data_IF_485266802514
#
_entry.id   IF_485266802514
#
_cell.length_a   1.000
_cell.length_b   1.000
_cell.length_c   1.000
_cell.angle_alpha   90.00
_cell.angle_beta   90.00
_cell.angle_gamma   90.00
#
_symmetry.space_group_name_H-M   'P 1'
#
loop_
_entity.id
_entity.type
_entity.pdbx_description
1 polymer ?
#
# COMPACT_ATOMS: atom_id res chain seq x y z
N UNK A 1 8.10 -23.53 -18.85
CA UNK A 1 6.80 -23.70 -18.14
C UNK A 1 6.26 -22.80 -18.87
N UNK A 2 4.74 -21.75 -18.61
CA UNK A 2 4.63 -21.34 -20.02
C UNK A 2 4.23 -20.63 -18.61
N UNK A 3 4.90 -19.02 -18.99
CA UNK A 3 4.41 -17.51 -18.58
C UNK A 3 2.76 -17.86 -18.20
N UNK A 4 2.55 -17.04 -16.89
CA UNK A 4 1.37 -17.29 -16.29
C UNK A 4 0.49 -15.80 -17.28
N UNK A 5 -0.13 -15.99 -18.28
CA UNK A 5 -0.56 -14.68 -19.22
C UNK A 5 -1.39 -13.92 -18.41
N UNK A 6 -1.96 -14.11 -17.08
CA UNK A 6 -2.98 -13.66 -16.68
C UNK A 6 -2.37 -12.49 -15.60
N UNK A 7 -0.70 -12.41 -15.60
CA UNK A 7 -0.10 -11.55 -14.70
C UNK A 7 0.63 -10.21 -16.34
N UNK A 8 0.41 -10.36 -16.80
CA UNK A 8 0.11 -9.50 -18.80
C UNK A 8 -1.13 -9.09 -18.43
N UNK A 9 -0.60 -7.71 -18.51
CA UNK A 9 -2.03 -6.78 -18.86
C UNK A 9 -2.15 -5.30 -19.20
N UNK A 10 -2.45 -5.07 -20.57
CA UNK A 10 -2.08 -3.54 -21.26
C UNK A 10 -2.76 -2.53 -19.85
N UNK A 11 -2.97 -2.76 -19.07
CA UNK A 11 -3.63 -1.54 -17.76
C UNK A 11 -2.23 -1.15 -16.95
N UNK A 12 -1.10 -2.50 -17.24
CA UNK A 12 -0.41 -2.30 -15.81
C UNK A 12 0.95 -2.62 -17.20
N UNK A 13 1.17 -1.80 -17.89
CA UNK A 13 2.25 -2.02 -19.01
C UNK A 13 3.75 -2.41 -18.62
N UNK A 14 3.85 -1.44 -17.68
CA UNK A 14 5.19 -1.29 -16.98
C UNK A 14 5.51 -2.71 -16.09
N UNK A 15 4.60 -2.57 -15.36
CA UNK A 15 4.51 -3.98 -14.63
C UNK A 15 4.45 -5.34 -15.43
N UNK A 16 3.68 -5.60 -16.43
CA UNK A 16 3.93 -6.64 -17.09
C UNK A 16 5.48 -6.91 -17.92
N UNK A 17 6.10 -5.84 -17.65
CA UNK A 17 7.38 -6.23 -18.19
C UNK A 17 8.21 -7.29 -17.35
N UNK A 18 7.74 -7.19 -16.00
CA UNK A 18 8.54 -8.15 -14.99
C UNK A 18 8.00 -9.36 -15.04
N UNK A 19 8.94 -10.06 -15.35
CA UNK A 19 8.96 -11.68 -15.42
C UNK A 19 8.28 -12.58 -13.85
N UNK A 20 7.03 -13.19 -14.64
CA UNK A 20 5.71 -13.72 -13.85
C UNK A 20 6.20 -14.40 -12.78
N UNK A 21 7.30 -15.39 -12.94
CA UNK A 21 7.82 -15.97 -11.83
C UNK A 21 8.56 -15.01 -10.36
N UNK A 22 8.87 -13.80 -11.28
CA UNK A 22 10.22 -13.28 -10.18
C UNK A 22 8.61 -12.30 -9.53
N UNK A 23 7.78 -12.04 -10.17
CA UNK A 23 6.04 -11.47 -9.76
C UNK A 23 5.94 -12.65 -8.46
N UNK A 24 5.58 -13.80 -9.06
CA UNK A 24 5.09 -14.70 -7.96
C UNK A 24 6.13 -14.99 -6.77
N UNK A 25 7.52 -15.16 -6.67
CA UNK A 25 8.43 -15.18 -5.77
C UNK A 25 8.12 -14.46 -4.89
N UNK A 26 8.23 -12.96 -5.35
CA UNK A 26 8.02 -11.58 -4.68
C UNK A 26 6.70 -11.24 -3.74
N UNK A 27 5.41 -12.06 -4.48
CA UNK A 27 4.20 -11.78 -3.37
C UNK A 27 4.19 -11.67 -2.04
N UNK A 28 4.05 -10.83 -1.41
CA UNK A 28 3.80 -10.57 0.30
C UNK A 28 2.43 -10.93 0.69
N UNK A 29 1.53 -12.19 -0.27
CA UNK A 29 0.14 -12.11 0.15
C UNK A 29 -0.56 -11.12 0.00
N UNK A 30 -2.06 -10.68 -0.06
CA UNK A 30 -3.03 -9.48 -0.65
C UNK A 30 -2.93 -9.48 -1.86
N UNK A 31 -3.02 -8.24 -2.14
CA UNK A 31 -3.10 -7.74 -3.62
C UNK A 31 -1.83 -7.90 -4.30
N UNK A 32 -1.33 -7.83 -5.71
CA UNK A 32 -0.53 -7.37 -6.48
C UNK A 32 0.13 -6.22 -6.51
N UNK A 33 1.25 -6.28 -6.00
CA UNK A 33 1.59 -4.94 -5.64
C UNK A 33 2.15 -4.38 -6.46
N UNK A 34 2.97 -4.69 -7.66
CA UNK A 34 3.10 -4.35 -9.33
C UNK A 34 2.43 -3.25 -9.48
N UNK A 35 0.83 -4.33 -9.59
CA UNK A 35 -0.11 -3.24 -10.72
C UNK A 35 -0.58 -2.43 -9.69
N UNK A 36 -0.89 -2.45 -8.20
CA UNK A 36 -0.97 -1.30 -7.54
C UNK A 36 0.01 0.09 -7.42
N UNK A 37 1.48 -0.23 -7.13
CA UNK A 37 2.10 0.59 -7.47
C UNK A 37 2.13 1.56 -9.01
N UNK A 38 2.18 0.72 -10.09
CA UNK A 38 1.85 1.54 -11.11
C UNK A 38 0.76 1.94 -11.12
N UNK A 39 -0.67 1.89 -10.89
CA UNK A 39 -1.80 2.77 -10.74
C UNK A 39 -1.77 4.02 -10.03
N UNK A 40 -0.96 3.95 -8.70
CA UNK A 40 -0.64 4.67 -7.53
C UNK A 40 -0.01 5.66 -8.66
N UNK A 41 1.54 4.94 -8.68
CA UNK A 41 2.52 5.62 -8.90
C UNK A 41 2.19 6.71 -10.54
N UNK A 42 1.16 6.78 -11.44
CA UNK A 42 0.50 7.22 -12.30
C UNK A 42 -0.22 8.51 -12.30
N UNK A 43 -0.58 8.44 -10.87
CA UNK A 43 -1.18 10.22 -9.99
C UNK A 43 -0.32 10.26 -9.44
N UNK A 44 0.92 10.06 -9.28
CA UNK A 44 1.95 10.62 -8.45
C UNK A 44 3.18 11.27 -9.44
N UNK A 45 3.53 12.30 -9.35
CA UNK A 45 4.79 13.40 -9.89
C UNK A 45 5.79 12.83 -9.60
N UNK A 46 6.32 11.51 -9.68
CA UNK A 46 7.70 10.88 -8.90
C UNK A 46 8.85 11.43 -10.45
N UNK A 47 10.20 11.86 -9.21
CA UNK A 47 10.71 12.05 -10.17
C UNK A 47 12.22 11.57 -9.60
N UNK A 48 13.19 11.31 -10.65
CA UNK A 48 14.50 10.57 -10.18
C UNK A 48 15.15 11.39 -9.05
N UNK A 49 15.63 10.49 -8.20
CA UNK A 49 16.38 11.19 -6.72
C UNK A 49 15.16 11.62 -5.69
N UNK A 50 14.27 11.98 -5.95
CA UNK A 50 13.47 11.78 -4.77
C UNK A 50 13.44 10.40 -3.60
N UNK A 51 13.04 11.23 -2.18
CA UNK A 51 13.07 10.20 -1.26
C UNK A 51 11.98 9.64 -1.37
N UNK A 52 11.71 8.78 -1.23
CA UNK A 52 10.22 7.63 -1.05
C UNK A 52 10.30 6.77 0.03
N UNK A 53 9.45 7.09 0.97
CA UNK A 53 8.92 5.95 1.94
C UNK A 53 8.08 5.10 0.94
N UNK A 54 8.46 4.06 1.05
CA UNK A 54 7.09 2.76 0.64
C UNK A 54 6.96 1.90 1.97
N UNK A 55 5.69 2.15 2.31
CA UNK A 55 5.65 2.43 3.74
C UNK A 55 4.69 1.08 3.86
N UNK A 56 5.27 -0.27 4.30
CA UNK A 56 4.96 -1.31 4.45
C UNK A 56 5.34 -2.13 2.76
N UNK A 57 6.39 -2.16 2.63
CA UNK A 57 6.71 -2.73 0.93
C UNK A 57 6.61 -4.16 0.76
N UNK A 58 6.50 -4.95 2.06
CA UNK A 58 6.47 -5.98 2.27
C UNK A 58 7.61 -7.11 1.29
N UNK A 59 7.63 -7.65 0.73
CA UNK A 59 9.24 -8.31 0.09
C UNK A 59 9.92 -7.22 -0.81
N UNK A 60 9.77 -6.14 -1.02
CA UNK A 60 9.72 -4.75 -1.54
C UNK A 60 9.81 -5.08 -2.85
N UNK A 61 8.75 -5.44 -3.58
CA UNK A 61 8.42 -5.60 -5.41
C UNK A 61 8.38 -4.17 -5.44
N UNK A 62 7.21 -3.71 -4.67
CA UNK A 62 6.64 -2.06 -4.96
C UNK A 62 7.84 -1.36 -4.87
N UNK A 63 9.13 -0.98 -3.57
CA UNK A 63 10.39 -0.50 -3.95
C UNK A 63 11.09 -0.68 -5.02
N UNK A 64 11.63 -1.93 -5.62
CA UNK A 64 11.94 -2.20 -6.60
C UNK A 64 11.65 -1.93 -7.95
N UNK A 65 10.20 -1.58 -8.18
CA UNK A 65 9.56 -0.99 -9.44
C UNK A 65 9.53 0.61 -9.28
N UNK A 66 9.24 1.19 -8.20
CA UNK A 66 9.93 2.52 -7.39
C UNK A 66 10.90 2.81 -7.87
N UNK A 67 12.00 2.33 -7.91
CA UNK A 67 13.38 2.51 -8.08
C UNK A 67 13.60 2.29 -9.74
N UNK A 68 13.06 1.11 -10.09
CA UNK A 68 13.49 1.57 -12.05
C UNK A 68 13.09 2.00 -12.62
N UNK A 69 11.68 2.35 -12.15
CA UNK A 69 10.53 2.59 -13.17
C UNK A 69 11.01 4.33 -13.20
N UNK A 70 11.11 4.43 -11.88
CA UNK A 70 11.10 6.59 -11.31
C UNK A 70 12.41 6.76 -11.13
N UNK A 71 13.56 6.15 -11.05
CA UNK A 71 14.76 6.56 -10.31
C UNK A 71 14.86 7.00 -9.09
N UNK A 72 13.66 6.74 -8.09
CA UNK A 72 13.47 7.21 -6.79
C UNK A 72 14.57 6.66 -6.08
N UNK A 73 15.05 7.60 -4.72
CA UNK A 73 15.24 6.71 -3.66
C UNK A 73 14.01 6.65 -2.90
N UNK A 74 14.40 5.34 -2.10
CA UNK A 74 13.31 4.19 -1.59
C UNK A 74 13.59 3.75 -0.14
N UNK A 75 13.34 4.09 1.28
CA UNK A 75 13.36 3.53 2.22
C UNK A 75 11.81 2.64 2.07
N UNK A 76 12.46 1.82 2.17
CA UNK A 76 11.59 0.24 1.84
C UNK A 76 11.06 -0.01 3.38
N UNK A 77 10.40 0.29 4.05
CA UNK A 77 9.79 -0.12 5.23
C UNK A 77 8.58 -1.51 5.41
N UNK A 78 9.01 -2.31 6.47
CA UNK A 78 7.98 -3.33 6.72
C UNK A 78 8.35 -3.77 8.20
N UNK A 79 7.15 -4.36 8.78
CA UNK A 79 7.07 -5.11 10.16
C UNK A 79 7.63 -6.62 9.93
N UNK A 80 7.00 -7.00 8.99
CA UNK A 80 6.50 -8.27 9.15
C UNK A 80 7.46 -9.22 8.02
N UNK A 81 8.42 -8.32 7.17
CA UNK A 81 9.64 -8.58 6.48
C UNK A 81 10.72 -8.33 6.99
N UNK A 82 11.76 -8.94 7.28
CA UNK A 82 12.86 -8.54 7.73
C UNK A 82 13.78 -7.56 6.44
N UNK A 83 14.50 -7.10 7.18
CA UNK A 83 15.60 -5.97 6.24
C UNK A 83 16.68 -6.88 5.71
N UNK A 84 16.60 -7.67 6.39
CA UNK A 84 18.14 -8.90 6.26
C UNK A 84 17.50 -9.58 5.05
N UNK A 85 16.07 -10.13 4.71
CA UNK A 85 15.21 -11.30 3.89
C UNK A 85 15.40 -9.85 2.83
N UNK A 86 14.97 -8.52 2.76
CA UNK A 86 14.33 -7.35 1.70
C UNK A 86 15.90 -7.08 1.13
N UNK A 87 17.64 -6.33 1.82
CA UNK A 87 18.72 -6.68 1.36
C UNK A 87 18.89 -7.82 0.16
N UNK A 88 18.99 -8.73 0.53
CA UNK A 88 19.11 -9.56 -0.64
C UNK A 88 17.93 -9.76 -2.14
N UNK A 89 17.00 -9.83 -1.88
CA UNK A 89 15.71 -9.26 -3.24
C UNK A 89 16.47 -8.11 -3.86
N UNK A 90 17.02 -6.81 -3.02
CA UNK A 90 17.34 -5.79 -3.32
C UNK A 90 18.56 -5.68 -4.35
N UNK A 91 19.21 -6.40 -3.95
CA UNK A 91 20.87 -7.02 -4.44
C UNK A 91 20.57 -7.39 -5.64
N UNK A 92 19.67 -9.04 -5.45
CA UNK A 92 19.17 -9.60 -6.53
C UNK A 92 18.78 -9.18 -7.80
N UNK A 93 17.91 -7.91 -7.49
CA UNK A 93 17.18 -6.79 -8.59
C UNK A 93 18.65 -6.14 -8.99
N UNK A 94 19.37 -5.59 -8.20
CA UNK A 94 20.81 -4.91 -9.00
C UNK A 94 20.19 -3.31 -8.34
N UNK A 95 19.96 -2.90 -7.33
CA UNK A 95 19.11 -1.45 -7.04
C UNK A 95 19.37 -0.84 -5.37
N UNK A 96 20.30 -1.74 -5.12
CA UNK A 96 21.00 -1.65 -3.77
C UNK A 96 21.28 -0.30 -3.24
N UNK A 97 21.98 0.90 -4.34
CA UNK A 97 22.52 2.07 -4.58
C UNK A 97 21.32 3.08 -3.96
N UNK A 98 19.88 2.89 -4.19
CA UNK A 98 18.72 3.28 -4.65
C UNK A 98 17.56 2.85 -3.62
N UNK A 99 17.66 1.64 -2.84
CA UNK A 99 16.37 0.79 -2.02
C UNK A 99 17.31 0.70 -0.56
N UNK A 100 16.68 1.03 0.32
CA UNK A 100 17.43 1.16 1.56
C UNK A 100 16.07 0.68 2.45
N UNK A 101 16.20 -1.16 2.85
CA UNK A 101 15.02 -1.55 3.71
C UNK A 101 15.24 -1.38 4.85
N UNK A 102 14.50 -1.31 5.73
CA UNK A 102 14.32 -1.05 6.68
C UNK A 102 13.40 -1.84 7.86
N UNK A 103 13.32 -2.77 8.89
CA UNK A 103 12.38 -3.24 9.81
C UNK A 103 11.72 -2.08 10.66
N UNK A 104 10.77 -1.86 10.30
CA UNK A 104 10.02 -0.95 11.61
C UNK A 104 8.75 -1.22 11.23
N UNK A 105 7.98 -0.93 12.36
CA UNK A 105 6.73 -0.34 12.69
C UNK A 105 5.93 0.83 12.12
N UNK A 106 5.11 0.69 11.24
CA UNK A 106 4.66 2.25 10.96
C UNK A 106 4.28 3.25 11.73
N UNK A 107 4.21 2.66 12.79
CA UNK A 107 3.52 3.65 14.09
C UNK A 107 4.69 3.96 14.76
N UNK A 108 6.12 3.77 14.23
CA UNK A 108 7.28 3.92 15.19
C UNK A 108 8.25 4.34 14.23
N UNK A 109 8.12 5.30 13.18
CA UNK A 109 9.41 4.88 12.22
C UNK A 109 10.68 5.99 12.89
N UNK A 110 11.56 5.35 12.64
CA UNK A 110 12.45 6.34 12.63
C UNK A 110 13.56 7.02 12.10
N UNK A 111 12.64 8.09 11.33
CA UNK A 111 12.80 9.32 10.83
C UNK A 111 13.26 10.83 11.57
N UNK A 112 13.42 11.59 10.45
CA UNK A 112 13.45 13.03 10.72
C UNK A 112 12.40 13.53 10.21
N UNK A 113 11.92 14.59 10.68
CA UNK A 113 10.43 15.45 10.18
C UNK A 113 11.15 16.17 8.78
N UNK A 114 10.22 16.22 8.10
CA UNK A 114 10.24 16.24 6.86
C UNK A 114 11.03 15.72 5.94
N UNK A 115 11.41 14.53 5.76
CA UNK A 115 12.33 13.89 5.08
C UNK A 115 12.45 13.71 4.42
N UNK A 116 11.11 12.68 3.51
CA UNK A 116 10.33 12.28 2.33
C UNK A 116 9.88 13.76 1.46
N UNK A 117 10.19 13.20 0.65
CA UNK A 117 9.79 13.82 -1.02
C UNK A 117 8.06 13.29 -1.50
N UNK A 118 7.77 12.16 -0.91
CA UNK A 118 6.96 11.33 -1.21
C UNK A 118 6.20 10.11 -0.37
N UNK A 119 5.07 9.92 -0.17
CA UNK A 119 5.09 8.35 0.78
C UNK A 119 4.53 7.49 -0.17
N UNK A 120 4.42 6.52 -0.18
CA UNK A 120 3.80 5.31 -1.02
C UNK A 120 3.60 4.20 0.17
N UNK A 121 2.17 3.95 0.06
CA UNK A 121 2.01 2.52 0.66
C UNK A 121 0.95 1.49 -0.07
N UNK A 122 1.31 0.29 -0.31
CA UNK A 122 0.62 -0.62 -1.10
C UNK A 122 0.31 -1.60 -0.55
N UNK A 123 -1.45 -1.66 -0.34
CA UNK A 123 -2.02 -2.53 0.55
C UNK A 123 -1.57 -3.14 2.16
N UNK A 124 -1.24 -2.02 2.70
CA UNK A 124 -0.94 -1.75 3.80
C UNK A 124 -1.57 -0.73 5.15
N UNK A 125 -2.11 0.27 4.22
CA UNK A 125 -2.31 1.28 4.94
C UNK A 125 -3.43 0.72 5.92
N UNK A 126 -5.06 -0.17 5.60
CA UNK A 126 -5.97 -0.58 6.33
C UNK A 126 -5.39 -1.41 8.05
N UNK A 127 -4.37 -1.55 7.92
CA UNK A 127 -3.77 -2.28 9.06
C UNK A 127 -3.59 -1.35 10.32
N UNK A 128 -3.23 0.08 9.78
CA UNK A 128 -2.65 1.23 11.27
C UNK A 128 -3.31 2.40 10.35
N UNK A 129 -3.48 3.19 9.16
CA UNK A 129 -3.85 4.41 8.85
C UNK A 129 -5.31 4.71 9.04
N UNK A 130 -6.56 3.90 9.31
CA UNK A 130 -7.62 4.00 9.68
C UNK A 130 -7.67 4.77 10.66
N UNK A 131 -6.84 4.89 12.04
CA UNK A 131 -6.62 5.35 12.97
C UNK A 131 -7.17 7.15 12.78
N UNK A 132 -7.65 7.24 13.66
CA UNK A 132 -7.66 9.40 13.40
C UNK A 132 -6.68 9.97 13.95
N UNK A 133 -5.61 9.25 14.42
CA UNK A 133 -4.24 10.63 14.58
C UNK A 133 -3.37 9.78 13.76
N UNK A 134 -3.08 8.76 12.85
CA UNK A 134 -2.34 8.24 12.39
C UNK A 134 -1.98 9.13 11.32
N UNK A 135 -2.96 9.74 10.63
CA UNK A 135 -2.29 10.74 9.45
C UNK A 135 -1.60 12.29 10.09
N UNK A 136 -1.63 12.43 11.26
CA UNK A 136 -0.75 13.48 11.78
C UNK A 136 0.47 12.81 12.25
N UNK A 137 0.90 11.74 12.51
CA UNK A 137 2.02 11.42 13.08
C UNK A 137 2.69 10.66 11.56
N UNK A 138 1.82 10.34 10.50
CA UNK A 138 2.75 10.08 9.23
C UNK A 138 2.93 11.52 8.84
N UNK A 139 2.54 12.96 8.55
CA UNK A 139 2.48 13.79 7.61
C UNK A 139 3.64 14.19 8.55
N UNK A 140 4.10 14.21 9.70
CA UNK A 140 5.68 14.67 10.30
C UNK A 140 6.77 14.16 9.47
N UNK A 141 7.36 13.01 8.70
CA UNK A 141 7.79 12.80 7.56
C UNK A 141 7.97 13.16 6.63
N UNK A 142 6.82 13.76 6.26
CA UNK A 142 6.50 14.09 5.11
C UNK A 142 7.09 15.53 4.43
N UNK A 143 7.73 16.74 3.40
CA UNK A 143 7.51 17.34 3.17
C UNK A 143 6.40 18.62 3.22
N UNK A 144 6.58 19.63 3.26
CA UNK A 144 5.14 20.66 3.38
C UNK A 144 5.22 20.53 1.77
N UNK A 145 3.88 20.07 1.36
CA UNK A 145 3.64 20.42 0.08
C UNK A 145 3.62 18.72 -1.26
N UNK A 146 4.43 17.85 -0.28
CA UNK A 146 4.89 16.57 -0.85
C UNK A 146 3.56 15.72 -1.18
N UNK A 147 3.13 14.80 -1.55
CA UNK A 147 2.35 13.81 -1.53
C UNK A 147 2.52 12.85 -0.55
N UNK A 148 1.31 12.05 -0.37
CA UNK A 148 0.74 10.83 0.29
C UNK A 148 -0.12 9.96 -0.33
N UNK A 149 0.32 9.39 -1.18
CA UNK A 149 -0.55 7.74 -2.02
C UNK A 149 -0.39 6.35 -1.70
N UNK A 150 -1.64 6.13 -1.49
CA UNK A 150 -1.74 4.33 -0.86
C UNK A 150 -2.71 4.19 -2.49
N UNK A 151 -2.75 2.77 -2.08
CA UNK A 151 -3.40 2.36 -3.30
C UNK A 151 -3.56 0.46 -2.76
N UNK A 152 -5.07 0.40 -2.40
CA UNK A 152 -5.00 -0.89 -1.29
C UNK A 152 -6.38 -2.07 -1.68
N UNK A 153 -6.99 -2.95 -1.40
CA UNK A 153 -7.82 -3.38 -1.00
C UNK A 153 -8.85 -2.36 -0.41
N UNK A 154 -10.10 -2.68 -0.81
CA UNK A 154 -11.02 -1.45 -0.36
C UNK A 154 -12.46 -2.03 -0.47
N UNK A 155 -13.26 -1.12 -0.59
CA UNK A 155 -14.54 -1.13 -0.56
C UNK A 155 -14.81 -0.26 -1.27
N UNK A 156 -15.93 -0.65 -2.32
CA UNK A 156 -16.84 0.11 -3.09
C UNK A 156 -17.36 1.24 -2.56
N UNK A 157 -18.38 0.93 -1.68
CA UNK A 157 -19.14 1.78 -0.89
C UNK A 157 -19.14 0.96 0.33
N UNK A 158 -19.42 1.40 1.37
CA UNK A 158 -19.20 1.16 2.60
C UNK A 158 -20.22 0.44 2.98
N UNK A 159 -20.47 -0.78 3.65
CA UNK A 159 -21.26 -1.94 4.12
C UNK A 159 -22.59 -1.41 5.28
N UNK A 160 -23.41 -1.25 5.03
CA UNK A 160 -24.23 -0.81 5.66
C UNK A 160 -25.24 -1.90 6.23
N UNK A 161 -24.95 -2.15 7.59
CA UNK A 161 -26.37 -3.30 8.18
C UNK A 161 -25.45 -4.28 7.98
N UNK A 162 -26.07 -5.54 7.73
CA UNK A 162 -25.50 -6.72 7.56
C UNK A 162 -24.68 -7.07 6.98
N UNK A 163 -23.39 -7.91 6.96
CA UNK A 163 -22.27 -8.40 5.91
C UNK A 163 -23.00 -9.58 4.91
N UNK A 164 -23.09 -8.90 3.61
CA UNK A 164 -23.56 -9.91 2.33
C UNK A 164 -22.69 -11.47 2.67
N UNK A 165 -24.00 -12.31 2.53
CA UNK A 165 -23.97 -13.66 2.62
C UNK A 165 -22.82 -14.22 2.02
N UNK A 166 -22.12 -13.74 0.69
CA UNK A 166 -21.30 -14.43 0.13
C UNK A 166 -19.99 -14.09 0.52
N UNK A 167 -19.83 -12.63 1.23
CA UNK A 167 -18.51 -12.51 1.91
C UNK A 167 -18.47 -13.00 3.25
N UNK A 168 -19.24 -13.54 3.85
CA UNK A 168 -19.06 -13.79 5.25
C UNK A 168 -17.85 -14.64 5.83
N UNK A 169 -17.79 -15.82 4.90
CA UNK A 169 -16.89 -17.11 4.99
C UNK A 169 -15.46 -16.25 4.80
N UNK A 170 -15.33 -15.62 3.96
CA UNK A 170 -14.33 -14.84 3.52
C UNK A 170 -13.81 -13.56 4.78
N UNK A 171 -14.24 -13.15 5.42
CA UNK A 171 -14.86 -12.09 5.91
C UNK A 171 -14.12 -12.08 7.20
N UNK A 172 -12.49 -12.01 7.21
CA UNK A 172 -11.39 -12.32 8.39
C UNK A 172 -11.26 -10.76 9.30
N UNK A 173 -10.78 -10.97 10.12
CA UNK A 173 -10.51 -9.86 11.02
C UNK A 173 -9.51 -8.88 9.97
N UNK A 174 -8.76 -9.32 9.40
CA UNK A 174 -7.64 -8.36 8.55
C UNK A 174 -8.56 -7.13 7.69
N UNK A 175 -9.95 -7.78 6.92
CA UNK A 175 -10.81 -7.04 6.29
C UNK A 175 -11.73 -6.07 7.23
N UNK A 176 -11.86 -5.96 8.47
CA UNK A 176 -12.48 -4.93 8.95
C UNK A 176 -12.12 -3.63 8.64
N UNK A 177 -11.04 -3.35 8.67
CA UNK A 177 -11.06 -2.07 8.13
C UNK A 177 -10.45 -1.33 6.66
N UNK A 178 -11.31 -2.13 6.08
CA UNK A 178 -11.35 -2.19 4.29
C UNK A 178 -12.35 -0.87 4.78
N UNK A 179 -11.75 0.10 3.90
CA UNK A 179 -12.91 1.08 3.32
C UNK A 179 -12.91 1.42 2.06
N UNK A 180 -14.19 2.26 1.91
CA UNK A 180 -14.49 3.37 0.87
C UNK A 180 -13.23 4.06 0.12
N UNK A 181 -12.73 4.44 -0.76
CA UNK A 181 -12.35 5.87 -1.35
C UNK A 181 -12.63 6.89 -1.03
N UNK A 182 -14.18 6.88 -0.97
CA UNK A 182 -15.07 7.61 -0.16
C UNK A 182 -15.09 7.92 1.25
N UNK A 183 -15.16 7.25 1.87
CA UNK A 183 -14.54 7.29 3.24
C UNK A 183 -12.98 7.65 3.40
N UNK A 184 -12.26 7.27 2.80
CA UNK A 184 -10.92 7.23 3.56
C UNK A 184 -10.80 9.06 2.70
N UNK A 185 -11.21 9.65 2.01
CA UNK A 185 -11.33 10.96 1.46
C UNK A 185 -11.66 11.62 2.54
N UNK A 186 -12.76 11.56 2.98
CA UNK A 186 -13.82 12.17 4.07
C UNK A 186 -12.79 12.08 5.80
N UNK A 187 -12.38 11.01 5.76
CA UNK A 187 -11.25 10.81 7.03
C UNK A 187 -9.76 11.75 6.83
N UNK A 188 -9.40 11.53 5.91
CA UNK A 188 -8.21 12.68 5.68
C UNK A 188 -8.74 14.18 6.25
N UNK A 189 -9.54 14.45 4.54
CA UNK A 189 -9.79 15.92 4.47
C UNK A 189 -10.48 16.34 6.28
N UNK A 190 -10.92 15.48 6.97
CA UNK A 190 -11.38 16.30 8.40
C UNK A 190 -10.50 16.77 9.03
N UNK A 191 -9.14 16.43 8.77
CA UNK A 191 -7.60 16.11 9.53
C UNK A 191 -7.33 18.21 9.19
N UNK A 192 -7.89 18.23 8.38
CA UNK A 192 -6.73 20.07 7.60
C UNK A 192 -5.61 19.31 7.38
N UNK A 193 -4.81 18.43 7.67
CA UNK A 193 -3.73 18.23 7.55
C UNK A 193 -2.88 17.72 6.21
N UNK A 194 -4.07 17.62 5.30
CA UNK A 194 -3.82 17.11 3.77
C UNK A 194 -4.90 17.76 2.80
N UNK A 195 -4.30 17.97 1.39
CA UNK A 195 -5.51 18.26 0.67
C UNK A 195 -5.52 16.81 -0.07
N UNK A 196 -6.96 16.17 -0.43
CA UNK A 196 -7.10 14.85 -1.12
C UNK A 196 -7.42 15.42 -2.52
N UNK A 197 -6.43 15.29 -3.40
CA UNK A 197 -6.50 15.41 -4.77
C UNK A 197 -6.94 14.44 -5.31
N UNK A 198 -7.37 13.32 -5.00
CA UNK A 198 -8.11 12.33 -5.98
C UNK A 198 -8.46 11.02 -4.67
N UNK A 199 -9.38 10.65 -5.38
CA UNK A 199 -10.10 9.25 -4.13
C UNK A 199 -10.88 8.71 -5.25
N UNK A 200 -10.39 7.31 -5.53
CA UNK A 200 -11.04 6.62 -6.69
C UNK A 200 -11.27 5.32 -6.20
N UNK A 201 -12.33 4.24 -7.11
CA UNK A 201 -11.76 3.03 -6.93
C UNK A 201 -11.36 2.62 -8.24
N UNK A 202 -10.91 1.35 -8.21
CA UNK A 202 -9.81 0.95 -9.66
C UNK A 202 -11.18 0.47 -10.69
N UNK A 203 -10.93 0.90 -11.78
CA UNK A 203 -12.20 0.38 -12.92
C UNK A 203 -12.09 -1.46 -13.37
N UNK A 204 -12.96 -2.13 -13.09
CA UNK A 204 -13.03 -3.96 -13.00
C UNK A 204 -12.19 -4.68 -12.29
N UNK A 205 -12.11 -3.78 -11.05
CA UNK A 205 -11.44 -3.83 -9.89
C UNK A 205 -11.38 -5.54 -9.64
N UNK A 206 -12.76 -5.91 -9.57
CA UNK A 206 -12.78 -7.63 -9.03
C UNK A 206 -12.11 -8.52 -9.97
N UNK A 207 -12.51 -7.93 -11.35
CA UNK A 207 -11.45 -8.52 -12.08
C UNK A 207 -9.81 -9.08 -11.61
N UNK A 208 -8.98 -7.60 -11.97
CA UNK A 208 -7.71 -7.65 -11.31
C UNK A 208 -7.63 -8.14 -10.42
N UNK A 209 -8.77 -8.52 -9.12
CA UNK A 209 -8.41 -9.51 -7.77
C UNK A 209 -8.34 -10.60 -8.57
N UNK A 210 -9.42 -11.30 -9.22
CA UNK A 210 -9.49 -12.58 -9.47
C UNK A 210 -8.23 -12.72 -10.77
N UNK A 211 -7.62 -12.43 -11.22
CA UNK A 211 -6.79 -13.01 -12.71
C UNK A 211 -5.68 -12.77 -11.25
N UNK A 212 -5.34 -12.14 -10.25
CA UNK A 212 -4.15 -12.08 -9.19
C UNK A 212 -4.45 -13.18 -8.29
N UNK A 213 -5.44 -13.77 -8.08
CA UNK A 213 -5.95 -14.77 -6.77
C UNK A 213 -5.37 -16.05 -7.65
N UNK A 214 -6.26 -16.04 -9.11
CA UNK A 214 -5.78 -17.45 -9.84
C UNK A 214 -4.37 -17.50 -10.00
N UNK A 215 -3.70 -16.80 -10.30
CA UNK A 215 -2.22 -16.99 -10.67
C UNK A 215 -1.25 -17.29 -8.99
N UNK A 216 -1.46 -16.37 -8.15
CA UNK A 216 -0.82 -16.63 -6.99
C UNK A 216 -1.36 -17.39 -5.87
N UNK A 217 -2.57 -17.94 -5.95
CA UNK A 217 -3.35 -18.66 -4.48
C UNK A 217 -4.63 -20.01 -5.08
N UNK A 218 -4.08 -20.00 -6.49
CA UNK A 218 -5.52 -21.15 -7.32
C UNK A 218 -6.47 -21.92 -6.25
N UNK A 219 -5.65 -22.37 -5.24
CA UNK A 219 -6.07 -23.06 -4.13
C UNK A 219 -7.01 -22.49 -2.99
N UNK A 220 -7.13 -21.45 -3.27
CA UNK A 220 -7.88 -20.13 -2.18
C UNK A 220 -9.55 -20.22 -2.39
N UNK A 221 -9.94 -21.29 -2.65
CA UNK A 221 -11.18 -21.49 -3.04
C UNK A 221 -12.22 -20.52 -2.16
N UNK A 222 -12.06 -20.13 -0.88
CA UNK A 222 -12.71 -19.10 -0.12
C UNK A 222 -13.07 -17.83 -1.18
N UNK A 223 -11.59 -17.31 -1.10
CA UNK A 223 -12.02 -15.88 -1.60
C UNK A 223 -12.37 -16.04 -2.92
N UNK A 224 -11.68 -16.71 -3.97
CA UNK A 224 -11.97 -16.71 -5.00
C UNK A 224 -13.71 -16.66 -5.45
N UNK A 225 -14.26 -17.81 -4.65
CA UNK A 225 -15.52 -17.74 -4.62
C UNK A 225 -15.56 -16.48 -4.14
N UNK A 226 -15.82 -15.65 -2.77
CA UNK A 226 -16.08 -14.35 -2.53
C UNK A 226 -15.94 -13.50 -3.75
N UNK A 227 -14.94 -13.18 -4.14
CA UNK A 227 -14.76 -12.40 -5.54
C UNK A 227 -15.77 -12.22 -6.53
N UNK A 228 -15.68 -13.54 -6.93
CA UNK A 228 -16.93 -14.11 -7.92
C UNK A 228 -18.20 -13.69 -7.83
N UNK A 229 -18.77 -14.28 -6.85
CA UNK A 229 -20.30 -13.79 -6.22
C UNK A 229 -20.23 -12.54 -6.43
N UNK A 230 -18.95 -11.73 -5.52
CA UNK A 230 -19.21 -10.33 -5.41
C UNK A 230 -19.22 -9.58 -6.42
N UNK A 231 -18.83 -9.99 -7.68
CA UNK A 231 -18.87 -9.35 -9.05
C UNK A 231 -18.66 -7.62 -8.64
N UNK A 232 -17.84 -7.42 -7.94
CA UNK A 232 -17.76 -5.84 -7.75
C UNK A 232 -18.55 -4.86 -7.03
N UNK A 233 -19.78 -5.40 -6.50
CA UNK A 233 -20.52 -4.45 -5.57
C UNK A 233 -20.04 -3.81 -4.58
N UNK A 234 -19.22 -4.66 -3.63
CA UNK A 234 -18.52 -4.11 -2.63
C UNK A 234 -16.88 -4.09 -2.29
N UNK A 235 -16.37 -5.04 -2.75
CA UNK A 235 -14.89 -5.24 -2.83
C UNK A 235 -14.10 -4.74 -4.33
N UNK A 236 -12.92 -4.34 -3.68
CA UNK A 236 -12.17 -4.06 -4.69
C UNK A 236 -10.85 -3.55 -4.91
N UNK A 237 -9.95 -2.67 -5.94
CA UNK A 237 -8.82 -1.38 -5.11
C UNK A 237 -9.90 -0.24 -5.13
N UNK A 238 -9.04 0.44 -4.25
CA UNK A 238 -9.54 1.92 -4.04
C UNK A 238 -7.66 2.54 -3.75
N UNK A 239 -7.50 4.22 -4.28
CA UNK A 239 -6.41 4.35 -4.16
C UNK A 239 -6.68 6.04 -3.81
N UNK A 240 -5.89 6.38 -3.08
CA UNK A 240 -5.81 8.18 -2.45
C UNK A 240 -4.64 8.68 -2.68
N UNK A 241 -4.77 10.01 -3.30
CA UNK A 241 -3.87 10.86 -3.07
C UNK A 241 -4.11 11.95 -2.65
N UNK A 242 -2.98 12.30 -2.04
CA UNK A 242 -3.56 13.88 -0.99
C UNK A 242 -2.02 14.41 -1.12
N UNK A 243 -1.92 16.16 -0.92
CA UNK A 243 -0.83 16.62 -0.68
C UNK A 243 -0.67 17.43 1.04
N UNK A 244 0.38 16.75 1.53
CA UNK A 244 0.73 17.48 2.71
C UNK A 244 0.35 19.50 3.12
N UNK A 245 -0.45 20.13 3.40
CA UNK A 245 -0.66 21.25 3.59
C UNK A 245 0.71 22.37 4.06
N UNK A 246 0.88 23.00 3.76
CA UNK A 246 2.20 23.59 4.25
C UNK A 246 2.29 24.40 5.18
N UNK A 247 0.47 24.44 6.09
CA UNK A 247 0.51 25.38 6.96
C UNK A 247 -0.43 24.55 8.26
N UNK A 248 0.01 23.02 7.96
CA UNK A 248 -0.95 22.00 8.57
C UNK A 248 0.05 22.53 9.95
N UNK A 249 -0.82 22.72 10.98
CA UNK A 249 -0.07 22.25 12.41
C UNK A 249 -0.17 21.11 12.41
N UNK A 250 0.68 20.56 13.20
CA UNK A 250 0.97 19.07 12.93
C UNK A 250 1.39 19.03 14.56
N UNK A 251 0.47 18.48 15.34
CA UNK A 251 0.93 18.37 16.36
C UNK A 251 1.48 16.97 17.73
N UNK A 252 2.12 17.19 18.66
CA UNK A 252 2.82 15.97 19.07
C UNK A 252 2.39 14.63 19.17
N UNK A 253 2.49 13.72 18.74
CA UNK A 253 1.77 12.51 18.35
C UNK A 253 1.77 12.05 20.14
N UNK A 254 0.34 12.02 20.59
CA UNK A 254 -0.13 11.67 22.14
C UNK A 254 -0.08 9.90 22.14
N UNK A 255 0.72 9.06 21.03
CA UNK A 255 0.66 7.64 21.56
C UNK A 255 1.49 7.30 22.83
N UNK A 256 0.88 7.12 23.84
CA UNK A 256 1.80 6.88 25.22
C UNK A 256 2.79 5.57 24.80
N UNK A 257 3.98 6.10 25.19
CA UNK A 257 5.00 5.01 24.96
C UNK A 257 4.66 3.73 25.69
N UNK A 258 3.77 3.66 26.06
CA UNK A 258 2.79 2.10 26.62
C UNK A 258 2.74 1.24 25.42
N UNK A 259 2.44 1.85 24.18
CA UNK A 259 1.99 1.43 23.17
C UNK A 259 3.20 0.89 22.35
N UNK A 260 4.55 1.95 22.17
CA UNK A 260 5.08 1.14 22.01
C UNK A 260 6.35 0.30 22.57
N UNK A 261 5.71 -1.11 22.50
CA UNK A 261 6.31 -2.26 23.57
C UNK A 261 8.29 -2.30 23.02
N UNK A 262 8.96 -1.29 23.40
CA UNK A 262 9.93 -1.34 23.90
C UNK A 262 10.69 -2.52 24.78
N UNK A 263 11.70 -3.47 24.62
CA UNK A 263 11.87 -4.51 24.88
C UNK A 263 12.51 -4.25 26.23
N UNK A 264 12.50 -3.34 27.10
CA UNK A 264 13.23 -3.22 27.79
C UNK A 264 12.30 -2.73 29.25
N UNK A 265 11.93 -3.41 29.75
CA UNK A 265 10.43 -3.43 31.19
C UNK A 265 10.87 -4.57 31.63
N UNK A 266 11.76 -5.49 32.28
CA UNK A 266 11.54 -6.30 33.33
C UNK A 266 13.17 -6.65 33.40
#
# INVERSE_FOLDING_TARGET
MASDERLVSERFPRSSQYHPEWVLANASGGANSLWLTEWLASALDLRPGMRVLDLGCGRASSSIFLRREFGVQVWATDLWFSAAENIQRIRDAGVEEGVFPLHADARSLPFAPSFFDAVVCIDSFYYYGTDDLYLNYLAQFVKPGAPIGIAEAGLVREIEGELPEHLRAWWTQDLWALHSAAWLKRHWERTGIVEVELAETMPNRWKVWLDWHHAVAPDNATEIKAIEEDGGRFIGYVRVVSRRRGEAKLEECCWPDSLVGGPDSH
#
